data_IF_656198439697
#
_entry.id   IF_656198439697
#
_cell.length_a   1.000
_cell.length_b   1.000
_cell.length_c   1.000
_cell.angle_alpha   90.00
_cell.angle_beta   90.00
_cell.angle_gamma   90.00
#
_symmetry.space_group_name_H-M   'P 1'
#
loop_
_entity.id
_entity.type
_entity.pdbx_description
1 polymer ?
#
# COMPACT_ATOMS: atom_id res chain seq x y z
N UNK A 1 -30.59 15.07 3.46
CA UNK A 1 -29.34 14.24 4.48
C UNK A 1 -29.33 12.63 3.82
N UNK A 2 -28.28 12.28 3.13
CA UNK A 2 -27.53 11.38 2.77
C UNK A 2 -27.02 10.54 3.91
N UNK A 3 -27.56 9.86 4.82
CA UNK A 3 -26.89 8.77 5.57
C UNK A 3 -26.59 7.64 5.02
N UNK A 4 -24.86 7.20 5.48
CA UNK A 4 -24.22 6.08 5.30
C UNK A 4 -23.84 4.88 6.38
N UNK A 5 -24.40 4.17 5.76
CA UNK A 5 -24.48 3.06 6.83
C UNK A 5 -23.17 2.54 6.82
N UNK A 6 -22.21 2.49 7.43
CA UNK A 6 -20.60 2.76 7.83
C UNK A 6 -20.84 0.77 7.82
N UNK A 7 -21.42 -0.11 8.20
CA UNK A 7 -21.41 -1.42 8.47
C UNK A 7 -21.64 -2.07 7.19
N UNK A 8 -22.19 -1.54 5.89
CA UNK A 8 -23.21 -1.82 5.08
C UNK A 8 -21.40 -1.46 4.31
N UNK A 9 -21.05 -0.32 3.92
CA UNK A 9 -19.85 0.29 3.51
C UNK A 9 -18.31 -0.50 3.97
N UNK A 10 -18.21 -1.01 5.02
CA UNK A 10 -17.07 -1.65 5.52
C UNK A 10 -16.95 -3.00 4.96
N UNK A 11 -18.41 -3.88 4.98
CA UNK A 11 -18.55 -4.83 4.44
C UNK A 11 -18.30 -4.83 2.96
N UNK A 12 -19.12 -3.95 2.29
CA UNK A 12 -19.03 -3.83 0.74
C UNK A 12 -17.14 -3.57 1.12
N UNK A 13 -16.57 -2.84 1.05
CA UNK A 13 -14.69 -2.74 0.72
C UNK A 13 -14.23 -4.16 0.86
N UNK A 14 -14.22 -4.95 2.62
CA UNK A 14 -13.74 -5.84 2.67
C UNK A 14 -14.22 -6.69 1.61
N UNK A 15 -15.74 -7.44 1.16
CA UNK A 15 -15.64 -7.97 0.08
C UNK A 15 -14.96 -7.76 -1.27
N UNK A 16 -15.26 -6.61 -1.74
CA UNK A 16 -14.06 -5.95 -3.14
C UNK A 16 -13.01 -6.33 -2.74
N UNK A 17 -12.55 -5.65 -1.85
CA UNK A 17 -10.51 -6.69 -1.69
C UNK A 17 -10.23 -8.01 -1.00
N UNK A 18 -11.52 -8.47 -0.87
CA UNK A 18 -11.38 -10.35 -0.46
C UNK A 18 -10.77 -11.05 -2.45
N UNK A 19 -12.44 -10.45 -3.47
CA UNK A 19 -11.95 -10.19 -4.54
C UNK A 19 -11.10 -10.15 -5.34
N UNK A 20 -10.83 -9.16 -5.23
CA UNK A 20 -9.50 -8.53 -5.80
C UNK A 20 -8.42 -9.63 -5.29
N UNK A 21 -8.18 -9.82 -4.37
CA UNK A 21 -7.25 -10.85 -3.72
C UNK A 21 -7.27 -12.43 -4.40
N UNK A 22 -8.80 -12.77 -4.11
CA UNK A 22 -8.76 -13.88 -5.07
C UNK A 22 -7.76 -13.62 -6.56
N UNK A 23 -8.40 -13.10 -7.24
CA UNK A 23 -7.38 -13.17 -8.47
C UNK A 23 -5.97 -12.44 -8.65
N UNK A 24 -5.51 -11.81 -7.36
CA UNK A 24 -4.04 -11.45 -7.36
C UNK A 24 -3.12 -12.45 -6.66
N UNK A 25 -4.26 -13.68 -5.54
CA UNK A 25 -3.06 -14.40 -4.79
C UNK A 25 -2.52 -13.77 -4.06
N UNK A 26 -2.31 -14.88 -2.79
CA UNK A 26 -1.63 -13.99 -1.61
C UNK A 26 -0.24 -13.11 -1.45
N UNK A 27 0.20 -14.09 -2.37
CA UNK A 27 1.43 -12.84 -2.61
C UNK A 27 1.80 -11.76 -2.72
N UNK A 28 0.85 -11.19 -3.78
CA UNK A 28 0.64 -9.37 -3.78
C UNK A 28 0.01 -8.96 -2.73
N UNK A 29 -1.06 -9.94 -2.31
CA UNK A 29 -1.68 -8.82 -0.93
C UNK A 29 -1.27 -9.12 -0.08
N UNK A 30 0.01 -9.97 0.16
CA UNK A 30 0.72 -9.94 1.33
C UNK A 30 1.76 -8.83 1.73
N UNK A 31 2.52 -8.66 0.49
CA UNK A 31 3.30 -7.06 0.09
C UNK A 31 2.43 -6.01 0.46
N UNK A 32 1.15 -6.06 0.04
CA UNK A 32 0.10 -4.83 0.67
C UNK A 32 -0.02 -4.85 1.73
N UNK A 33 -0.42 -5.90 2.80
CA UNK A 33 -0.29 -6.16 4.15
C UNK A 33 0.30 -5.48 4.93
N UNK A 34 2.20 -5.76 4.07
CA UNK A 34 3.08 -4.88 4.49
C UNK A 34 3.29 -3.74 4.57
N UNK A 35 3.04 -3.00 3.23
CA UNK A 35 2.67 -1.76 3.60
C UNK A 35 1.53 -1.26 4.34
N UNK A 36 0.56 -1.60 4.60
CA UNK A 36 -0.88 -1.32 5.53
C UNK A 36 -0.32 -1.12 6.72
N UNK A 37 -0.08 -2.65 7.30
CA UNK A 37 0.54 -2.45 8.51
C UNK A 37 1.40 -1.65 9.13
N UNK A 38 2.94 -1.31 8.19
CA UNK A 38 3.77 -0.04 8.22
C UNK A 38 2.86 1.28 8.98
N UNK A 39 1.95 1.41 7.55
CA UNK A 39 1.01 2.86 8.16
C UNK A 39 0.36 2.74 9.71
N UNK A 40 -0.58 1.40 9.51
CA UNK A 40 -1.26 1.37 10.84
C UNK A 40 0.04 1.58 11.87
N UNK A 41 1.19 0.99 12.14
CA UNK A 41 2.41 1.37 12.78
C UNK A 41 2.82 2.98 13.18
N UNK A 42 2.65 3.25 12.29
CA UNK A 42 2.87 4.98 12.18
C UNK A 42 1.85 5.76 12.82
N UNK A 43 0.48 4.81 12.38
CA UNK A 43 -0.79 5.51 12.90
C UNK A 43 -1.16 5.63 14.67
N UNK A 44 -0.36 4.51 15.27
CA UNK A 44 -0.33 4.18 16.70
C UNK A 44 0.39 4.86 17.47
N UNK A 45 1.79 5.21 16.50
CA UNK A 45 3.20 5.81 16.93
C UNK A 45 3.07 7.04 16.98
N UNK A 46 2.47 8.22 17.47
CA UNK A 46 2.83 8.87 16.95
C UNK A 46 4.31 10.15 16.78
N UNK A 47 5.39 9.22 17.65
CA UNK A 47 6.68 9.78 17.18
C UNK A 47 7.05 9.26 16.12
N UNK A 48 6.84 8.13 15.72
CA UNK A 48 7.49 7.21 14.24
C UNK A 48 6.70 7.71 13.18
N UNK A 49 5.68 8.86 14.09
CA UNK A 49 4.87 8.92 12.48
C UNK A 49 5.68 10.45 12.19
N UNK A 50 5.81 11.41 13.20
CA UNK A 50 6.49 12.94 13.33
C UNK A 50 8.12 12.69 12.59
N UNK A 51 8.84 11.16 13.10
CA UNK A 51 9.98 11.23 12.91
C UNK A 51 9.73 11.05 11.08
N UNK A 52 8.85 9.98 10.58
CA UNK A 52 8.07 9.71 9.33
C UNK A 52 8.19 10.80 8.44
N UNK A 53 7.24 11.84 8.82
CA UNK A 53 6.85 13.08 7.84
C UNK A 53 8.09 13.80 8.19
N UNK A 54 9.04 13.78 8.65
CA UNK A 54 9.97 15.11 8.49
C UNK A 54 10.86 14.59 7.83
N UNK A 55 11.20 13.04 7.93
CA UNK A 55 12.63 12.70 6.72
C UNK A 55 11.59 12.91 5.29
N UNK A 56 9.81 12.49 5.34
CA UNK A 56 9.67 12.84 3.84
C UNK A 56 9.75 14.11 3.70
N UNK A 57 9.65 15.60 3.76
CA UNK A 57 10.09 16.76 3.86
C UNK A 57 11.51 17.37 3.86
N UNK A 58 12.18 16.54 4.65
CA UNK A 58 13.76 16.04 4.13
C UNK A 58 13.84 16.56 2.77
N UNK A 59 13.41 14.66 2.20
CA UNK A 59 13.55 14.38 0.92
C UNK A 59 12.53 15.83 -0.14
N UNK A 60 11.89 15.56 0.24
CA UNK A 60 10.97 16.99 -0.71
C UNK A 60 12.32 18.35 -0.98
N UNK A 61 12.68 18.57 0.59
CA UNK A 61 13.10 19.81 0.37
C UNK A 61 14.75 19.61 -0.30
N UNK A 62 15.13 18.23 -0.71
CA UNK A 62 16.39 18.30 -1.15
C UNK A 62 16.13 18.02 -2.79
N UNK A 63 14.89 17.39 -2.73
CA UNK A 63 14.69 17.40 -4.39
C UNK A 63 14.04 18.44 -4.97
N UNK A 64 13.31 19.53 -4.32
CA UNK A 64 12.87 20.92 -4.29
C UNK A 64 14.38 21.62 -4.83
N UNK A 65 15.24 21.68 -3.93
CA UNK A 65 16.55 22.55 -4.00
C UNK A 65 17.15 22.06 -5.13
N UNK A 66 17.23 20.47 -5.45
CA UNK A 66 18.01 19.98 -6.78
C UNK A 66 17.45 20.31 -8.20
N UNK A 67 15.75 20.36 -7.82
CA UNK A 67 15.20 21.13 -9.35
C UNK A 67 14.96 22.25 -9.33
N UNK A 68 14.86 23.10 -8.24
CA UNK A 68 15.63 24.42 -8.35
C UNK A 68 16.82 24.98 -8.82
N UNK A 69 17.74 24.61 -8.34
CA UNK A 69 19.27 24.60 -9.30
C UNK A 69 19.64 24.02 -10.46
N UNK A 70 18.73 22.87 -10.77
CA UNK A 70 18.89 22.94 -12.44
C UNK A 70 17.84 23.89 -13.63
N UNK A 71 16.62 24.58 -12.94
CA UNK A 71 16.33 25.09 -13.77
C UNK A 71 15.00 25.62 -13.33
N UNK A 72 14.77 27.21 -12.80
CA UNK A 72 13.63 28.20 -12.25
C UNK A 72 12.43 27.95 -12.94
N UNK A 73 12.06 27.61 -14.57
CA UNK A 73 11.63 27.63 -15.03
C UNK A 73 10.28 26.37 -15.13
N UNK A 74 11.19 24.98 -14.30
CA UNK A 74 10.85 23.64 -14.05
C UNK A 74 9.98 23.95 -13.23
N UNK A 75 10.58 24.65 -11.81
CA UNK A 75 9.80 24.65 -10.53
C UNK A 75 8.34 25.58 -10.75
N UNK A 76 8.32 26.52 -11.58
CA UNK A 76 7.28 27.60 -11.82
C UNK A 76 6.05 26.69 -12.74
N UNK A 77 6.53 25.56 -13.11
CA UNK A 77 5.68 25.26 -14.36
C UNK A 77 5.51 23.86 -13.72
N UNK A 78 5.95 23.27 -12.44
CA UNK A 78 5.50 22.35 -11.82
C UNK A 78 4.12 22.87 -10.51
N UNK A 79 4.51 24.06 -10.30
CA UNK A 79 4.02 24.93 -9.64
C UNK A 79 2.55 25.51 -9.93
N UNK A 80 2.29 25.93 -10.98
CA UNK A 80 1.63 26.20 -11.88
C UNK A 80 0.21 24.86 -12.60
N UNK A 81 1.16 23.29 -12.69
CA UNK A 81 0.52 22.27 -12.88
C UNK A 81 -0.18 21.58 -11.74
N UNK A 82 0.66 21.79 -10.91
CA UNK A 82 -0.20 21.16 -9.49
C UNK A 82 -1.15 22.15 -8.89
N UNK A 83 -1.32 23.39 -9.32
CA UNK A 83 -2.02 24.44 -8.37
C UNK A 83 -1.66 24.64 -7.04
N UNK A 84 -0.46 24.52 -6.99
CA UNK A 84 0.54 25.24 -5.53
C UNK A 84 0.70 26.40 -5.79
N UNK A 85 -0.34 27.08 -5.00
CA UNK A 85 0.44 28.25 -4.50
C UNK A 85 1.68 28.56 -3.66
N UNK A 86 2.80 27.94 -3.99
CA UNK A 86 4.06 27.70 -2.48
C UNK A 86 4.95 28.95 -2.47
N UNK A 87 4.71 30.13 -3.15
CA UNK A 87 5.42 31.19 -3.18
C UNK A 87 6.66 31.50 -2.96
N UNK A 88 7.16 30.58 -3.64
CA UNK A 88 8.82 30.05 -3.60
C UNK A 88 9.09 29.13 -2.17
N UNK A 89 8.06 29.02 -1.21
CA UNK A 89 8.66 28.06 -0.18
C UNK A 89 8.65 26.52 -0.19
N UNK A 90 9.40 25.74 -0.10
CA UNK A 90 9.51 23.99 0.44
C UNK A 90 8.40 23.52 -0.09
N UNK A 91 7.08 23.05 -0.44
CA UNK A 91 6.48 22.26 0.15
C UNK A 91 6.93 21.63 1.36
N UNK A 92 5.36 21.43 2.28
CA UNK A 92 5.91 20.33 3.24
C UNK A 92 4.52 19.52 3.93
N UNK A 93 4.85 18.43 3.85
CA UNK A 93 3.44 17.64 4.56
C UNK A 93 3.53 18.01 6.00
N UNK A 94 2.63 18.28 6.69
CA UNK A 94 1.82 18.51 7.83
C UNK A 94 1.29 16.63 8.19
N UNK A 95 2.03 16.65 9.51
CA UNK A 95 1.96 15.76 10.07
C UNK A 95 0.61 14.93 11.16
N UNK A 96 -0.09 16.18 11.70
CA UNK A 96 -1.36 16.45 11.81
C UNK A 96 -2.79 16.54 10.72
N UNK A 97 -2.16 16.67 9.89
CA UNK A 97 -3.51 16.89 8.70
C UNK A 97 -3.73 15.72 8.36
N UNK A 98 -5.23 14.99 8.25
CA UNK A 98 -5.76 14.14 7.68
C UNK A 98 -5.61 13.32 6.25
N UNK A 99 -5.66 14.69 5.59
CA UNK A 99 -5.32 14.72 3.90
C UNK A 99 -4.30 14.17 3.68
N UNK A 100 -3.23 14.81 3.99
CA UNK A 100 -1.48 14.58 3.85
C UNK A 100 -1.37 12.63 4.39
N UNK A 101 -2.39 12.65 5.40
CA UNK A 101 -2.34 10.72 5.41
C UNK A 101 -2.66 9.68 4.65
N UNK A 102 -4.21 10.60 3.91
CA UNK A 102 -4.38 9.70 3.23
C UNK A 102 -3.98 9.58 1.51
N UNK A 103 -3.23 10.82 1.05
CA UNK A 103 -2.04 11.15 0.00
C UNK A 103 -1.15 9.41 0.43
N UNK A 104 -0.79 10.07 1.69
CA UNK A 104 0.51 8.78 1.48
C UNK A 104 -0.09 7.46 1.79
N UNK A 105 -1.05 7.09 2.19
CA UNK A 105 -1.93 5.50 1.67
C UNK A 105 -2.16 5.53 0.02
N UNK A 106 -2.16 6.58 -0.22
CA UNK A 106 -2.65 6.05 -2.04
C UNK A 106 -1.63 5.79 -2.48
N UNK A 107 -0.33 6.43 -1.92
CA UNK A 107 1.01 5.91 -3.18
C UNK A 107 1.65 4.86 -2.13
N UNK A 108 1.45 4.22 -0.88
CA UNK A 108 1.84 3.46 -0.27
C UNK A 108 1.10 2.20 -1.40
N UNK A 109 0.11 1.89 -1.52
CA UNK A 109 -0.91 1.26 -2.23
C UNK A 109 -0.55 1.18 -3.66
N UNK A 110 -0.24 2.03 -4.08
CA UNK A 110 0.18 2.33 -5.75
C UNK A 110 1.96 1.52 -5.69
N UNK A 111 2.07 2.12 -4.75
CA UNK A 111 3.80 0.87 -4.58
C UNK A 111 3.76 -0.10 -4.40
N UNK A 112 2.96 -0.71 -3.18
CA UNK A 112 2.58 -2.17 -3.22
C UNK A 112 2.02 -2.56 -4.19
N UNK A 113 1.05 -2.24 -4.86
CA UNK A 113 0.73 -2.74 -6.55
C UNK A 113 2.13 -2.80 -7.65
N UNK A 114 2.97 -1.66 -7.76
CA UNK A 114 3.69 -1.85 -8.21
C UNK A 114 4.97 -2.93 -7.68
N UNK A 115 5.50 -2.45 -6.77
CA UNK A 115 6.36 -4.24 -6.03
C UNK A 115 5.55 -5.14 -6.21
N UNK A 116 4.23 -5.33 -6.64
CA UNK A 116 3.44 -6.87 -5.75
C UNK A 116 3.71 -7.49 -7.60
N UNK A 117 3.64 -6.60 -8.77
CA UNK A 117 3.79 -6.40 -9.74
C UNK A 117 5.07 -7.20 -10.51
N UNK A 118 6.14 -6.43 -10.08
CA UNK A 118 7.64 -7.24 -10.21
C UNK A 118 8.19 -7.75 -9.38
N UNK A 119 7.49 -8.63 -8.67
CA UNK A 119 8.12 -9.54 -7.24
C UNK A 119 8.15 -10.79 -7.80
N UNK A 120 7.18 -11.11 -8.61
CA UNK A 120 7.20 -12.45 -9.12
C UNK A 120 7.91 -12.52 -11.00
N UNK A 121 9.08 -13.67 -10.15
CA UNK A 121 9.43 -14.11 -11.78
C UNK A 121 8.82 -13.79 -13.31
N UNK A 122 10.13 -13.51 -13.85
CA UNK A 122 9.12 -13.44 -15.50
C UNK A 122 8.10 -12.50 -16.40
N UNK A 123 8.32 -11.67 -15.29
CA UNK A 123 7.37 -10.22 -15.97
C UNK A 123 8.53 -9.18 -16.33
N UNK A 124 9.58 -9.18 -15.61
CA UNK A 124 11.00 -8.13 -16.04
C UNK A 124 11.43 -8.79 -17.74
N UNK A 125 11.21 -9.92 -17.60
CA UNK A 125 11.93 -10.57 -18.88
C UNK A 125 11.27 -10.98 -19.60
N UNK A 126 10.21 -10.79 -20.60
CA UNK A 126 10.01 -11.38 -21.56
C UNK A 126 10.89 -12.07 -22.02
N UNK A 127 11.26 -13.21 -21.96
CA UNK A 127 11.70 -14.08 -22.78
C UNK A 127 10.68 -15.30 -23.61
N UNK A 128 10.82 -15.07 -24.72
CA UNK A 128 9.64 -15.97 -25.53
C UNK A 128 9.98 -17.63 -25.51
N UNK A 129 8.59 -18.21 -25.11
CA UNK A 129 7.09 -17.62 -24.61
C UNK A 129 6.75 -16.94 -23.90
N UNK A 130 5.85 -15.88 -24.05
CA UNK A 130 5.55 -15.34 -22.53
C UNK A 130 5.32 -16.22 -21.34
N UNK A 131 6.76 -16.35 -20.38
CA UNK A 131 6.18 -17.46 -19.05
C UNK A 131 5.99 -16.32 -18.05
N UNK A 132 4.52 -16.59 -17.65
CA UNK A 132 3.33 -15.62 -16.67
C UNK A 132 3.82 -16.80 -15.67
N UNK A 133 3.48 -15.90 -14.36
CA UNK A 133 3.02 -16.74 -13.10
C UNK A 133 1.22 -16.48 -12.48
N UNK A 134 1.01 -17.42 -12.70
CA UNK A 134 -0.60 -17.35 -11.98
C UNK A 134 -1.16 -18.27 -10.88
N UNK A 135 -1.96 -17.61 -10.25
CA UNK A 135 -2.17 -17.96 -9.11
C UNK A 135 -3.31 -19.17 -9.35
N UNK A 136 -2.74 -20.31 -8.42
CA UNK A 136 -3.52 -21.38 -8.20
C UNK A 136 -4.70 -21.15 -7.41
N UNK A 137 -5.78 -22.40 -7.57
CA UNK A 137 -6.72 -21.85 -6.35
C UNK A 137 -6.31 -21.83 -5.01
N UNK A 138 -5.42 -22.71 -4.80
CA UNK A 138 -4.85 -22.58 -3.46
C UNK A 138 -4.58 -21.06 -2.83
N UNK A 139 -3.53 -20.46 -3.50
CA UNK A 139 -3.26 -19.19 -3.74
C UNK A 139 -4.03 -17.87 -3.86
N UNK A 140 -5.17 -17.79 -4.74
CA UNK A 140 -6.87 -17.52 -4.84
C UNK A 140 -7.31 -17.55 -3.11
N UNK A 141 -7.11 -19.08 -2.38
CA UNK A 141 -8.14 -18.49 -1.64
C UNK A 141 -7.30 -17.88 -0.32
N UNK A 142 -6.11 -18.02 -0.06
CA UNK A 142 -5.35 -17.12 0.81
C UNK A 142 -5.40 -15.93 0.44
N UNK A 143 -5.34 -15.48 -0.85
CA UNK A 143 -5.42 -14.38 -1.57
C UNK A 143 -6.94 -13.76 -1.31
N UNK A 144 -7.93 -14.15 -0.94
CA UNK A 144 -9.44 -13.96 -0.31
C UNK A 144 -9.33 -13.55 1.14
N UNK A 145 -8.23 -14.26 1.73
CA UNK A 145 -8.24 -14.02 3.08
C UNK A 145 -7.55 -12.57 3.51
N UNK A 146 -6.45 -12.40 2.37
CA UNK A 146 -5.32 -11.54 2.90
C UNK A 146 -6.11 -10.11 2.24
N UNK A 147 -6.71 -10.52 0.89
CA UNK A 147 -7.49 -9.15 0.73
C UNK A 147 -8.91 -9.05 1.58
N UNK A 148 -9.16 -9.54 2.13
CA UNK A 148 -10.70 -9.24 3.35
C UNK A 148 -9.54 -8.28 4.07
N UNK A 149 -8.29 -8.95 5.16
CA UNK A 149 -7.88 -8.49 5.83
C UNK A 149 -7.68 -6.72 5.64
N UNK A 150 -6.72 -6.75 4.36
CA UNK A 150 -6.25 -5.48 3.52
C UNK A 150 -7.29 -4.56 3.28
N UNK A 151 -8.74 -5.03 2.86
CA UNK A 151 -9.82 -4.08 3.17
C UNK A 151 -10.01 -3.52 4.03
N UNK A 152 -10.36 -4.28 5.14
CA UNK A 152 -10.40 -3.98 6.54
C UNK A 152 -9.41 -2.75 7.24
N UNK A 153 -8.05 -2.94 6.78
CA UNK A 153 -6.82 -2.54 7.52
C UNK A 153 -7.16 -1.23 6.40
N UNK A 154 -7.37 -0.70 5.13
CA UNK A 154 -7.52 0.24 4.58
C UNK A 154 -9.06 0.98 5.46
N UNK A 155 -9.78 0.78 5.49
CA UNK A 155 -11.16 1.09 5.96
C UNK A 155 -10.98 2.03 6.87
N UNK A 156 -10.36 1.57 7.89
CA UNK A 156 -9.86 1.44 9.33
C UNK A 156 -8.80 2.64 9.63
N UNK A 157 -8.01 3.01 8.29
CA UNK A 157 -6.54 3.54 8.51
C UNK A 157 -7.18 4.81 7.79
N UNK A 158 -8.66 5.01 6.72
CA UNK A 158 -8.40 6.01 6.25
C UNK A 158 -10.26 6.50 7.59
N UNK A 159 -10.82 6.11 8.08
CA UNK A 159 -11.32 6.45 9.28
C UNK A 159 -10.13 6.90 10.23
N UNK A 160 -9.07 6.78 10.70
CA UNK A 160 -8.41 6.87 11.70
C UNK A 160 -7.71 8.69 11.04
N UNK A 161 -7.69 8.31 9.95
CA UNK A 161 -7.04 9.68 9.13
C UNK A 161 -7.95 11.25 9.02
N UNK A 162 -9.45 10.27 8.92
CA UNK A 162 -10.30 11.65 8.65
C UNK A 162 -10.77 12.25 9.90
N UNK A 163 -10.36 11.20 11.17
CA UNK A 163 -10.69 11.52 12.23
C UNK A 163 -9.63 12.73 13.41
N UNK A 164 -8.56 12.32 13.02
CA UNK A 164 -7.02 12.84 12.84
C UNK A 164 -6.73 12.14 14.49
N UNK A 165 -7.74 11.41 15.38
CA UNK A 165 -7.47 10.98 16.64
C UNK A 165 -5.89 10.66 16.92
N UNK A 166 -5.60 9.54 16.39
CA UNK A 166 -3.93 9.69 16.29
C UNK A 166 -2.95 9.76 15.56
N UNK A 167 -3.38 11.35 15.17
CA UNK A 167 -2.22 12.30 14.19
C UNK A 167 -1.18 12.59 15.74
N UNK A 168 -0.40 12.86 14.78
CA UNK A 168 0.87 13.62 15.58
C UNK A 168 0.02 15.37 15.61
N UNK A 169 -0.30 15.46 16.41
CA UNK A 169 -0.34 16.93 17.14
C UNK A 169 -1.86 17.31 16.50
N UNK A 170 -2.73 16.00 16.35
CA UNK A 170 -4.22 15.99 15.90
C UNK A 170 -4.94 16.84 17.22
N UNK A 171 -5.63 18.25 17.23
CA UNK A 171 -6.30 18.31 17.89
C UNK A 171 -7.46 17.77 17.85
N UNK A 172 -8.84 16.86 18.87
CA UNK A 172 -10.08 16.52 18.41
C UNK A 172 -10.36 17.47 17.63
N UNK A 173 -10.75 17.36 16.15
CA UNK A 173 -11.35 18.24 15.38
C UNK A 173 -12.07 18.94 15.44
N UNK A 174 -12.71 19.98 16.20
CA UNK A 174 -13.68 20.64 15.95
C UNK A 174 -14.05 21.01 14.12
N UNK A 175 -15.13 20.53 13.93
CA UNK A 175 -15.73 20.26 12.28
C UNK A 175 -15.80 22.13 11.64
N UNK A 176 -14.55 21.77 10.43
CA UNK A 176 -15.17 23.20 10.23
C UNK A 176 -16.62 23.61 9.14
N UNK A 177 -16.58 24.59 9.45
CA UNK A 177 -18.26 24.68 9.30
C UNK A 177 -18.70 24.86 7.49
N UNK A 178 -17.96 24.56 7.03
CA UNK A 178 -18.77 25.04 5.45
C UNK A 178 -17.69 23.37 4.38
N UNK A 179 -18.77 22.49 5.16
CA UNK A 179 -18.43 21.42 4.15
C UNK A 179 -19.74 20.49 3.79
N UNK A 180 -20.31 19.66 3.15
CA UNK A 180 -20.70 18.58 2.89
C UNK A 180 -21.27 17.73 4.32
N UNK A 181 -22.15 17.70 5.08
CA UNK A 181 -22.18 17.09 6.10
C UNK A 181 -23.19 15.95 5.87
N UNK A 182 -21.79 14.81 5.67
CA UNK A 182 -22.36 13.54 5.10
C UNK A 182 -21.54 13.17 6.92
N UNK A 183 -23.30 12.26 7.81
CA UNK A 183 -23.52 12.08 8.69
C UNK A 183 -22.97 10.66 8.52
N UNK A 184 -21.76 9.60 8.92
CA UNK A 184 -21.85 8.32 9.25
C UNK A 184 -22.70 7.68 10.13
N UNK A 185 -23.95 6.80 10.17
CA UNK A 185 -24.48 6.23 11.07
C UNK A 185 -23.75 4.71 12.00
N UNK A 186 -23.97 4.63 13.47
CA UNK A 186 -23.34 3.38 13.49
C UNK A 186 -21.80 3.11 13.51
N UNK A 187 -20.79 4.27 13.52
CA UNK A 187 -19.40 4.23 13.65
C UNK A 187 -19.08 3.30 14.68
N UNK A 188 -18.26 2.28 14.71
CA UNK A 188 -17.63 1.85 15.78
C UNK A 188 -17.02 2.52 16.78
N UNK A 189 -17.24 2.70 18.51
CA UNK A 189 -16.44 3.35 18.99
C UNK A 189 -15.03 2.82 18.98
N UNK A 190 -14.95 1.91 19.07
CA UNK A 190 -13.28 1.04 18.98
C UNK A 190 -12.82 1.37 17.65
N UNK A 191 -11.39 1.78 17.93
CA UNK A 191 -10.48 2.18 17.12
C UNK A 191 -9.54 0.81 17.11
N UNK A 192 -8.93 0.44 15.61
CA UNK A 192 -7.91 -0.48 15.31
C UNK A 192 -6.75 -0.99 16.36
N UNK A 193 -6.33 0.11 16.87
CA UNK A 193 -5.70 -0.08 18.17
C UNK A 193 -5.98 -0.37 19.05
N UNK A 194 -7.49 -0.40 19.36
CA UNK A 194 -7.98 -1.03 20.85
C UNK A 194 -7.75 -2.61 20.81
N UNK A 195 -7.17 -3.28 19.97
CA UNK A 195 -7.76 -4.68 19.36
C UNK A 195 -5.96 -5.88 18.87
N UNK A 196 -5.83 -6.25 19.50
CA UNK A 196 -4.18 -7.12 19.33
C UNK A 196 -4.59 -7.87 17.76
N UNK A 197 -5.93 -8.25 17.44
CA UNK A 197 -5.87 -8.71 16.55
C UNK A 197 -5.80 -8.46 15.36
N UNK A 198 -5.34 -7.40 15.09
CA UNK A 198 -4.78 -6.60 13.64
C UNK A 198 -2.75 -6.21 14.07
N UNK A 199 -2.14 -6.59 14.97
CA UNK A 199 -1.17 -6.88 14.84
C UNK A 199 -0.39 -8.21 15.08
N UNK A 200 -1.36 -8.97 15.77
CA UNK A 200 -1.35 -10.57 15.86
C UNK A 200 -1.16 -10.97 14.17
N UNK A 201 -2.17 -10.60 13.16
CA UNK A 201 -2.37 -10.58 11.58
C UNK A 201 -0.85 -9.92 11.03
N UNK A 202 -0.96 -8.70 11.28
CA UNK A 202 0.53 -8.23 10.64
C UNK A 202 1.89 -8.94 11.06
N UNK A 203 1.96 -9.29 12.46
CA UNK A 203 3.00 -10.08 12.42
C UNK A 203 3.02 -11.47 11.97
N UNK A 204 1.47 -11.91 12.16
CA UNK A 204 2.09 -13.02 10.98
C UNK A 204 2.18 -13.31 9.57
N UNK A 205 1.87 -11.98 8.66
CA UNK A 205 2.02 -11.76 7.51
C UNK A 205 3.24 -11.38 7.17
N UNK A 206 3.75 -10.72 8.23
CA UNK A 206 5.20 -10.16 7.88
C UNK A 206 6.58 -11.63 8.17
N UNK A 207 5.63 -12.57 8.93
CA UNK A 207 6.78 -13.77 8.77
C UNK A 207 6.43 -14.96 8.04
N UNK A 208 5.30 -14.69 7.59
CA UNK A 208 5.12 -15.71 6.20
C UNK A 208 5.75 -15.25 4.98
N UNK A 209 5.88 -13.81 5.05
CA UNK A 209 6.92 -13.07 3.63
C UNK A 209 7.95 -13.06 3.90
N UNK A 210 8.01 -13.30 4.99
CA UNK A 210 9.53 -13.82 5.55
C UNK A 210 10.03 -15.06 5.22
N UNK A 211 9.57 -15.97 5.72
CA UNK A 211 9.42 -17.37 5.56
C UNK A 211 9.22 -17.64 4.07
N UNK A 212 8.58 -16.62 3.21
CA UNK A 212 8.18 -17.08 1.47
C UNK A 212 9.32 -16.42 0.98
N UNK A 213 9.66 -15.21 1.27
CA UNK A 213 11.55 -14.94 0.93
C UNK A 213 11.98 -15.60 0.96
N UNK A 214 12.30 -16.14 1.54
CA UNK A 214 13.75 -17.16 2.12
C UNK A 214 13.79 -18.24 1.18
N UNK A 215 12.23 -19.06 1.38
CA UNK A 215 12.11 -20.03 0.55
C UNK A 215 12.27 -20.16 -1.13
N UNK A 216 12.43 -18.74 -1.37
CA UNK A 216 12.12 -18.41 -2.88
C UNK A 216 13.61 -18.41 -3.27
N UNK A 217 14.80 -18.11 -2.80
CA UNK A 217 16.35 -17.96 -3.12
C UNK A 217 16.88 -19.46 -2.91
N UNK A 218 17.17 -19.96 -4.45
CA UNK A 218 17.56 -21.24 -4.48
C UNK A 218 18.93 -21.30 -5.11
N UNK A 219 20.27 -21.82 -4.92
CA UNK A 219 21.51 -21.43 -5.67
C UNK A 219 21.49 -22.66 -6.08
N UNK A 220 21.32 -22.67 -7.85
CA UNK A 220 21.47 -24.11 -8.24
C UNK A 220 23.24 -23.86 -9.06
N UNK A 221 23.74 -25.15 -9.69
CA UNK A 221 24.67 -25.59 -10.10
C UNK A 221 24.09 -25.06 -11.84
N UNK A 222 25.21 -24.15 -12.25
CA UNK A 222 24.75 -24.33 -13.82
C UNK A 222 25.78 -25.70 -14.22
N UNK A 223 25.29 -25.63 -15.84
CA UNK A 223 26.40 -26.79 -16.30
C UNK A 223 27.41 -26.74 -16.38
N UNK A 224 28.16 -25.43 -16.32
CA UNK A 224 29.43 -25.09 -16.04
C UNK A 224 30.09 -25.38 -14.76
N UNK A 225 29.32 -25.14 -13.62
CA UNK A 225 29.54 -25.60 -12.36
C UNK A 225 29.56 -24.41 -11.39
N UNK A 226 29.41 -23.54 -11.91
CA UNK A 226 29.20 -22.47 -11.41
C UNK A 226 27.80 -22.33 -10.39
N UNK A 227 28.02 -21.16 -9.29
CA UNK A 227 26.74 -21.16 -8.27
C UNK A 227 25.71 -19.95 -9.19
N UNK A 228 24.83 -20.62 -9.42
CA UNK A 228 23.65 -19.48 -9.76
C UNK A 228 22.63 -19.58 -9.02
N UNK A 229 21.93 -17.91 -8.85
CA UNK A 229 20.97 -17.52 -7.99
C UNK A 229 19.55 -17.98 -8.81
N UNK A 230 18.74 -19.01 -8.30
CA UNK A 230 17.57 -19.23 -9.02
C UNK A 230 16.48 -19.36 -8.26
N UNK A 231 15.53 -18.37 -8.49
CA UNK A 231 14.25 -17.90 -8.09
C UNK A 231 12.74 -18.79 -8.17
N UNK A 232 12.29 -19.78 -7.01
CA UNK A 232 11.44 -20.31 -7.42
C UNK A 232 10.17 -19.35 -6.92
N UNK A 233 9.13 -19.54 -7.67
CA UNK A 233 7.74 -18.83 -7.61
C UNK A 233 7.03 -18.85 -5.97
N UNK A 234 6.52 -18.30 -5.35
CA UNK A 234 5.87 -18.37 -4.46
C UNK A 234 5.11 -19.18 -4.66
N UNK A 235 4.59 -20.04 -3.32
CA UNK A 235 3.95 -21.00 -3.17
C UNK A 235 2.10 -20.89 -3.60
N UNK A 236 1.68 -22.07 -4.32
CA UNK A 236 0.49 -21.65 -5.02
C UNK A 236 0.80 -21.12 -6.38
N UNK A 237 1.87 -20.63 -6.91
CA UNK A 237 1.57 -20.24 -8.40
C UNK A 237 2.72 -20.88 -9.13
N UNK A 238 2.07 -21.24 -10.19
CA UNK A 238 2.13 -22.15 -11.27
C UNK A 238 2.54 -21.32 -12.72
N UNK A 239 3.68 -21.85 -13.49
CA UNK A 239 4.25 -21.02 -14.31
C UNK A 239 3.17 -21.30 -15.57
N UNK A 240 2.55 -20.39 -16.34
CA UNK A 240 1.64 -20.45 -17.43
C UNK A 240 2.48 -20.54 -18.74
N UNK A 241 2.82 -21.01 -19.77
CA UNK A 241 3.36 -20.45 -21.40
C UNK A 241 2.27 -19.94 -22.00
N UNK A 242 2.40 -18.51 -22.01
CA UNK A 242 1.57 -17.85 -22.67
C UNK A 242 1.82 -17.70 -24.38
N UNK A 243 1.95 -19.30 -24.82
CA UNK A 243 1.75 -19.37 -26.11
C UNK A 243 0.63 -18.67 -26.93
N UNK A 244 1.46 -17.25 -27.50
CA UNK A 244 0.52 -16.66 -27.92
C UNK A 244 0.03 -17.60 -29.28
N UNK A 245 -1.29 -17.63 -29.23
CA UNK A 245 -2.11 -18.27 -30.42
C UNK A 245 -1.81 -17.88 -31.79
N UNK A 246 -0.76 -18.63 -32.30
CA UNK A 246 -0.38 -17.88 -33.43
C UNK A 246 -1.95 -18.20 -34.40
N UNK A 247 -2.58 -17.41 -34.33
CA UNK A 247 -3.91 -17.01 -34.89
C UNK A 247 -3.30 -17.68 -36.40
N UNK A 248 -4.70 -18.39 -36.76
CA UNK A 248 -4.93 -19.40 -38.85
C UNK A 248 -5.60 -17.94 -38.54
#
# INVERSE_FOLDING_TARGET
MVEINWTALVILLIGLFALAGYYKGWWKEAITTVFLTFLVLLSQVPTLAQIFINTLNFIISLIWRALSALSLDLVSALETSLGLDINGETPQLDAGDGHTWIIILIIFLSLAILIGRHSLPGWSRPTYPYEGYVATQQAAMYGVLLGGINGWLIISLVRVYLTGSTLPGGSSGTASADRVIVQATDVPLTSIADSFLPWLFAGLAILVLIAAINNRVVYVKDKEGYRKIDYKPPLGYTKQDITLAKDK
#
